data_IF_374182810147
#
_entry.id   IF_374182810147
#
_cell.length_a   1.000
_cell.length_b   1.000
_cell.length_c   1.000
_cell.angle_alpha   90.00
_cell.angle_beta   90.00
_cell.angle_gamma   90.00
#
_symmetry.space_group_name_H-M   'P 1'
#
loop_
_entity.id
_entity.type
_entity.pdbx_description
1 polymer ?
#
# COMPACT_ATOMS: atom_id res chain seq x y z
N UNK A 1 6.80 -4.59 5.39
CA UNK A 1 6.29 -5.41 4.82
C UNK A 1 6.43 -5.71 2.95
N UNK A 2 7.06 -6.62 2.59
CA UNK A 2 7.01 -7.03 1.25
C UNK A 2 5.59 -7.22 0.42
N UNK A 3 5.01 -6.58 -0.47
CA UNK A 3 4.30 -7.71 -0.94
C UNK A 3 4.50 -7.64 -2.48
N UNK A 4 4.80 -8.67 -2.82
CA UNK A 4 5.30 -9.03 -4.39
C UNK A 4 4.14 -9.28 -5.56
N UNK A 5 4.40 -9.18 -6.72
CA UNK A 5 3.97 -8.84 -7.98
C UNK A 5 2.98 -10.07 -7.74
N UNK A 6 1.45 -10.14 -7.59
CA UNK A 6 0.55 -11.44 -7.12
C UNK A 6 0.05 -11.02 -7.17
N UNK A 7 -1.32 -11.88 -7.21
CA UNK A 7 -2.57 -11.57 -7.20
C UNK A 7 -3.48 -11.74 -5.50
N UNK A 8 -3.78 -10.92 -4.77
CA UNK A 8 -3.71 -11.09 -3.59
C UNK A 8 -5.42 -10.92 -3.45
N UNK A 9 -5.96 -11.91 -2.33
CA UNK A 9 -7.32 -12.35 -2.31
C UNK A 9 -7.98 -11.13 -0.77
N UNK A 10 -8.93 -10.32 -0.61
CA UNK A 10 -9.08 -9.66 0.19
C UNK A 10 -8.86 -10.10 1.66
N UNK A 11 -8.83 -11.11 2.00
CA UNK A 11 -8.60 -12.26 2.90
C UNK A 11 -7.17 -11.82 3.44
N UNK A 12 -6.69 -11.93 2.46
CA UNK A 12 -4.64 -12.09 2.70
C UNK A 12 -4.40 -10.41 3.22
N UNK A 13 -5.20 -9.56 2.14
CA UNK A 13 -4.81 -8.01 2.30
C UNK A 13 -5.45 -7.95 4.16
N UNK A 14 -6.44 -8.49 4.53
CA UNK A 14 -6.52 -8.34 5.98
C UNK A 14 -5.52 -8.87 7.17
N UNK A 15 -4.93 -10.23 6.81
CA UNK A 15 -3.52 -11.01 7.22
C UNK A 15 -2.38 -9.90 7.60
N UNK A 16 -2.60 -9.03 6.38
CA UNK A 16 -1.23 -8.48 6.09
C UNK A 16 -1.81 -7.15 7.13
N UNK A 17 -2.83 -7.03 7.50
CA UNK A 17 -3.14 -5.85 8.63
C UNK A 17 -3.42 -4.42 7.70
N UNK A 18 -3.56 -4.81 6.29
CA UNK A 18 -3.97 -3.52 5.43
C UNK A 18 -5.46 -3.28 5.32
N UNK A 19 -5.65 -2.19 5.62
CA UNK A 19 -7.13 -1.12 5.80
C UNK A 19 -7.29 -0.52 5.08
N UNK A 20 -8.84 -1.16 3.87
CA UNK A 20 -9.06 -0.16 2.75
C UNK A 20 -9.10 1.25 2.99
N UNK A 21 -8.18 1.90 2.57
CA UNK A 21 -8.63 3.43 3.02
C UNK A 21 -9.02 4.18 1.65
N UNK A 22 -8.92 3.50 0.42
CA UNK A 22 -9.48 4.09 -1.08
C UNK A 22 -9.93 3.26 -2.04
N UNK A 23 -10.90 3.59 -2.98
CA UNK A 23 -11.67 2.54 -4.05
C UNK A 23 -11.72 4.09 -4.97
N UNK A 24 -10.77 3.59 -5.94
CA UNK A 24 -11.70 4.64 -7.82
C UNK A 24 -11.93 3.31 -8.66
N UNK A 25 -12.35 3.25 -9.28
CA UNK A 25 -13.09 2.70 -10.52
C UNK A 25 -11.89 1.56 -10.86
N UNK A 26 -10.95 2.02 -10.97
CA UNK A 26 -10.04 1.10 -11.56
C UNK A 26 -8.73 0.59 -10.54
N UNK A 27 -8.39 1.70 -9.17
CA UNK A 27 -7.15 1.23 -8.52
C UNK A 27 -8.12 1.48 -6.99
N UNK A 28 -7.40 0.35 -6.19
CA UNK A 28 -7.85 0.21 -5.09
C UNK A 28 -6.37 0.80 -3.87
N UNK A 29 -6.91 1.39 -3.19
CA UNK A 29 -6.07 1.44 -1.94
C UNK A 29 -6.12 1.06 -0.59
N UNK A 30 -4.76 0.67 -0.34
CA UNK A 30 -5.19 -0.02 1.00
C UNK A 30 -4.08 0.89 2.31
N UNK A 31 -4.20 0.96 3.09
CA UNK A 31 -2.94 1.29 4.39
C UNK A 31 -2.72 0.43 5.25
N UNK A 32 -1.77 0.86 5.48
CA UNK A 32 -0.85 0.09 6.86
C UNK A 32 -0.61 0.76 8.32
N UNK A 33 -1.01 0.61 9.40
CA UNK A 33 -0.53 1.10 10.77
C UNK A 33 0.20 2.13 10.65
N UNK A 34 1.79 2.01 9.88
CA UNK A 34 2.68 2.84 9.66
C UNK A 34 2.72 4.08 8.95
N UNK A 35 1.07 3.90 8.05
CA UNK A 35 0.61 5.31 7.32
C UNK A 35 1.65 5.21 5.77
N UNK A 36 1.99 3.67 5.34
CA UNK A 36 2.38 3.23 3.80
C UNK A 36 1.10 3.35 3.15
N UNK A 37 0.71 3.31 1.88
CA UNK A 37 -0.35 3.24 0.89
C UNK A 37 0.26 1.99 0.14
N UNK A 38 -0.98 1.28 -0.54
CA UNK A 38 -0.79 0.15 -1.22
C UNK A 38 -2.10 0.39 -2.47
N UNK A 39 -1.29 0.08 -3.28
CA UNK A 39 -2.27 0.07 -4.94
C UNK A 39 -2.37 -0.96 -5.33
N UNK A 40 -3.09 -1.68 -5.43
CA UNK A 40 -4.07 -2.47 -6.16
C UNK A 40 -4.76 -2.10 -7.42
N UNK A 41 -4.94 -2.80 -8.56
CA UNK A 41 -5.84 -2.98 -9.73
C UNK A 41 -6.81 -4.22 -8.98
N UNK A 42 -8.69 -4.02 -9.67
CA UNK A 42 -9.28 -5.50 -9.35
C UNK A 42 -9.16 -5.74 -10.53
N UNK A 43 -8.66 -7.13 -10.69
CA UNK A 43 -8.37 -8.06 -12.03
C UNK A 43 -9.37 -9.56 -11.63
N UNK A 44 -9.72 -9.89 -12.60
CA UNK A 44 -10.63 -11.19 -12.48
C UNK A 44 -10.95 -12.34 -10.98
N UNK A 45 -9.21 -12.33 -10.88
CA UNK A 45 -8.89 -13.11 -9.84
C UNK A 45 -8.79 -12.43 -8.92
N UNK A 46 -9.01 -11.43 -8.79
CA UNK A 46 -8.64 -10.63 -7.36
C UNK A 46 -7.94 -9.01 -7.22
N UNK A 47 -7.03 -9.17 -6.69
CA UNK A 47 -6.33 -7.83 -6.11
C UNK A 47 -5.22 -7.97 -6.56
N UNK A 48 -4.83 -7.27 -7.67
CA UNK A 48 -3.19 -7.28 -8.31
C UNK A 48 -2.19 -6.12 -7.69
N UNK A 49 -0.89 -6.40 -7.21
CA UNK A 49 -0.41 -5.45 -6.77
C UNK A 49 -0.14 -4.85 -7.47
N UNK A 50 0.10 -3.16 -7.56
CA UNK A 50 0.57 -2.32 -8.80
C UNK A 50 1.84 -1.82 -8.24
N UNK A 51 1.92 -1.06 -7.12
CA UNK A 51 2.60 -0.19 -6.38
C UNK A 51 2.42 0.10 -4.90
N UNK A 52 3.27 0.61 -4.32
CA UNK A 52 3.30 0.88 -2.98
C UNK A 52 4.02 2.75 -2.80
N UNK A 53 3.14 3.51 -2.20
CA UNK A 53 3.72 4.76 -1.67
C UNK A 53 4.22 4.29 0.13
N UNK A 54 5.51 4.06 0.17
CA UNK A 54 6.18 4.73 1.32
C UNK A 54 5.85 5.95 2.02
N UNK A 55 5.10 5.95 3.17
CA UNK A 55 5.32 7.22 3.79
C UNK A 55 6.39 7.36 4.39
N UNK A 56 7.36 8.33 3.10
CA UNK A 56 8.29 9.13 3.43
C UNK A 56 7.75 9.90 4.96
N UNK A 57 8.07 9.43 6.30
CA UNK A 57 7.86 10.42 7.45
C UNK A 57 9.39 10.90 7.08
N UNK A 58 9.22 12.33 6.29
CA UNK A 58 10.44 13.18 6.50
C UNK A 58 10.76 13.21 7.87
N UNK A 59 12.01 12.44 7.77
CA UNK A 59 13.01 12.90 9.07
C UNK A 59 13.46 13.70 8.18
N UNK A 60 13.19 15.07 8.87
CA UNK A 60 14.17 16.38 8.58
C UNK A 60 15.16 16.00 9.80
N UNK A 61 15.95 15.16 9.20
CA UNK A 61 17.59 15.15 9.76
C UNK A 61 18.20 16.67 9.31
N UNK A 62 17.59 17.79 10.16
CA UNK A 62 18.11 18.75 9.77
C UNK A 62 19.66 19.11 9.37
N UNK A 63 19.76 19.30 7.96
CA UNK A 63 21.03 19.05 7.66
C UNK A 63 21.21 20.96 7.80
N UNK A 64 21.69 21.40 8.95
CA UNK A 64 22.08 22.74 9.31
C UNK A 64 23.71 22.52 8.94
N UNK A 65 24.25 22.40 7.42
CA UNK A 65 25.58 22.50 7.41
C UNK A 65 25.97 23.82 7.26
N UNK A 66 26.58 24.76 8.23
CA UNK A 66 26.55 26.24 8.40
C UNK A 66 27.79 26.35 7.65
#
# INVERSE_FOLDING_TARGET
MKLENKVYSKKELKNHYLKLKKTNEEIITYGDNIGNLYHFIKVEEGLEFQSMEKNQVKIMLGFHEK
#
